data_IF_875836057791
#
_entry.id   IF_875836057791
#
_cell.length_a   1.000
_cell.length_b   1.000
_cell.length_c   1.000
_cell.angle_alpha   90.00
_cell.angle_beta   90.00
_cell.angle_gamma   90.00
#
_symmetry.space_group_name_H-M   'P 1'
#
loop_
_entity.id
_entity.type
_entity.pdbx_description
1 polymer ?
#
# COMPACT_ATOMS: atom_id res chain seq x y z
N UNK A 1 -19.84 -13.86 -17.59
CA UNK A 1 -18.68 -14.26 -16.53
C UNK A 1 -17.36 -13.51 -16.99
N UNK A 2 -16.59 -12.54 -16.17
CA UNK A 2 -15.31 -11.74 -17.44
C UNK A 2 -14.82 -11.15 -15.56
N UNK A 3 -13.25 -11.88 -15.50
CA UNK A 3 -12.79 -11.07 -14.34
C UNK A 3 -11.94 -9.91 -14.93
N UNK A 4 -11.95 -8.54 -14.09
CA UNK A 4 -11.24 -7.49 -15.11
C UNK A 4 -9.68 -7.65 -14.17
N UNK A 5 -9.01 -7.62 -15.08
CA UNK A 5 -7.47 -7.43 -14.15
C UNK A 5 -6.38 -5.91 -14.54
N UNK A 6 -6.16 -5.93 -13.48
CA UNK A 6 -4.82 -4.64 -13.17
C UNK A 6 -3.95 -5.06 -13.36
N UNK A 7 -3.21 -4.31 -14.34
CA UNK A 7 -2.08 -4.34 -14.83
C UNK A 7 -0.93 -3.45 -14.03
N UNK A 8 -0.43 -3.71 -12.82
CA UNK A 8 0.60 -2.77 -12.01
C UNK A 8 2.19 -2.67 -12.92
N UNK A 9 2.47 -1.41 -12.63
CA UNK A 9 3.95 -1.29 -13.29
C UNK A 9 4.65 -2.33 -12.71
N UNK A 10 5.94 -2.08 -13.28
CA UNK A 10 7.35 -3.28 -12.87
C UNK A 10 7.85 -2.14 -11.58
N UNK A 11 8.15 -3.15 -10.56
CA UNK A 11 8.84 -1.99 -9.49
C UNK A 11 8.18 -0.84 -8.80
N UNK A 12 7.33 -0.95 -8.59
CA UNK A 12 6.44 0.00 -8.10
C UNK A 12 5.60 -0.33 -7.14
N UNK A 13 6.25 -0.74 -6.00
CA UNK A 13 5.26 -1.84 -4.63
C UNK A 13 4.56 -0.16 -4.34
N UNK A 14 4.57 0.33 -4.37
CA UNK A 14 3.75 1.49 -3.51
C UNK A 14 2.64 2.10 -3.99
N UNK A 15 2.25 1.26 -5.72
CA UNK A 15 0.82 1.35 -6.31
C UNK A 15 0.46 0.09 -6.20
N UNK A 16 0.48 -1.04 -5.57
CA UNK A 16 0.35 -2.50 -5.17
C UNK A 16 -0.43 -2.12 -3.38
N UNK A 17 -1.87 -2.30 -3.46
CA UNK A 17 -2.67 -2.18 -1.91
C UNK A 17 -2.52 -3.35 -1.39
N UNK A 18 -1.86 -4.76 -1.59
CA UNK A 18 -1.65 -5.51 -1.14
C UNK A 18 -0.07 -5.65 -0.11
N UNK A 19 0.51 -4.59 -0.82
CA UNK A 19 1.84 -4.42 0.20
C UNK A 19 1.41 -3.62 1.35
N UNK A 20 0.54 -2.75 1.60
CA UNK A 20 0.62 -2.41 2.66
C UNK A 20 0.04 -3.01 3.79
N UNK A 21 -0.77 -3.93 2.97
CA UNK A 21 -1.39 -5.44 4.12
C UNK A 21 -0.21 -6.30 4.56
N UNK A 22 0.65 -6.45 3.79
CA UNK A 22 1.61 -6.86 4.65
C UNK A 22 2.48 -6.48 5.25
N UNK A 23 3.06 -4.78 5.18
CA UNK A 23 3.55 -4.25 6.21
C UNK A 23 2.92 -3.69 6.96
N UNK A 24 1.67 -3.94 7.31
CA UNK A 24 0.54 -3.49 8.34
C UNK A 24 1.05 -4.81 9.86
N UNK A 25 1.02 -6.70 8.76
CA UNK A 25 1.30 -7.30 9.36
C UNK A 25 2.34 -7.11 10.15
N UNK A 26 3.63 -6.98 9.64
CA UNK A 26 5.31 -7.00 10.02
C UNK A 26 5.58 -5.95 10.98
N UNK A 27 4.84 -4.72 11.27
CA UNK A 27 4.31 -4.01 12.68
C UNK A 27 4.65 -4.80 13.62
N UNK A 28 3.57 -5.96 13.50
CA UNK A 28 3.53 -6.85 14.60
C UNK A 28 4.79 -8.17 14.64
N UNK A 29 5.17 -7.82 14.87
CA UNK A 29 6.77 -8.76 15.33
C UNK A 29 6.61 -9.67 15.30
N UNK A 30 6.59 -10.81 14.06
CA UNK A 30 7.00 -12.16 13.80
C UNK A 30 8.07 -12.64 13.63
N UNK A 31 8.59 -13.06 15.24
CA UNK A 31 9.43 -14.02 14.89
C UNK A 31 9.67 -15.27 14.50
N UNK A 32 9.75 -15.44 13.01
CA UNK A 32 10.25 -16.88 12.58
C UNK A 32 8.77 -18.08 12.72
N UNK A 33 9.18 -18.81 11.69
CA UNK A 33 8.41 -19.67 10.88
C UNK A 33 7.18 -20.40 11.55
N UNK A 34 7.37 -20.73 12.87
CA UNK A 34 6.86 -22.27 13.34
C UNK A 34 4.82 -21.64 13.64
N UNK A 35 4.98 -20.18 13.59
CA UNK A 35 4.19 -19.74 14.59
C UNK A 35 3.10 -18.83 12.72
N UNK A 36 3.26 -18.84 11.57
CA UNK A 36 3.09 -17.90 10.46
C UNK A 36 1.86 -18.71 9.98
N UNK A 37 1.14 -20.00 10.29
CA UNK A 37 -0.10 -20.33 9.88
C UNK A 37 -1.28 -19.62 11.01
N UNK A 38 -1.22 -19.81 12.10
CA UNK A 38 -1.68 -19.15 12.51
C UNK A 38 -1.86 -17.88 12.44
N UNK A 39 -0.68 -16.84 13.25
CA UNK A 39 -0.63 -15.43 13.17
C UNK A 39 -0.70 -14.62 11.69
N UNK A 40 -0.94 -15.78 10.79
CA UNK A 40 -1.57 -14.54 9.32
C UNK A 40 -3.03 -14.44 9.55
N UNK A 41 -3.43 -15.67 9.67
CA UNK A 41 -5.01 -15.00 9.92
C UNK A 41 -5.61 -14.01 10.65
N UNK A 42 -4.92 -13.67 12.17
CA UNK A 42 -4.79 -13.01 12.78
C UNK A 42 -4.78 -11.77 12.41
N UNK A 43 -3.37 -11.51 11.96
CA UNK A 43 -2.62 -10.15 11.32
C UNK A 43 -3.99 -9.79 10.68
N UNK A 44 -4.53 -10.33 9.59
CA UNK A 44 -5.15 -10.52 8.66
C UNK A 44 -6.34 -9.75 8.93
N UNK A 45 -6.91 -10.09 9.91
CA UNK A 45 -8.61 -9.91 10.83
C UNK A 45 -8.41 -8.62 11.45
N UNK A 46 -7.29 -8.32 11.72
CA UNK A 46 -7.02 -6.51 11.83
C UNK A 46 -6.95 -5.53 11.22
N UNK A 47 -6.88 -5.66 10.07
CA UNK A 47 -7.16 -5.12 8.69
C UNK A 47 -8.56 -4.73 8.17
N UNK A 48 -9.13 -3.19 9.42
CA UNK A 48 -10.39 -3.04 8.81
C UNK A 48 -10.42 -2.73 7.57
N UNK A 49 -11.45 -2.30 6.48
CA UNK A 49 -11.60 -2.24 5.32
C UNK A 49 -11.52 -0.65 5.34
N UNK A 50 -11.75 -0.07 6.55
CA UNK A 50 -11.24 1.55 6.52
C UNK A 50 -9.57 1.77 6.09
N UNK A 51 -9.24 0.60 6.28
CA UNK A 51 -7.34 0.59 6.17
C UNK A 51 -7.33 0.23 4.67
N UNK A 52 -7.86 -0.87 4.13
CA UNK A 52 -8.19 -1.07 2.88
C UNK A 52 -8.48 0.22 2.07
N UNK A 53 -9.85 0.75 2.37
CA UNK A 53 -9.93 2.56 1.65
C UNK A 53 -8.75 2.95 1.83
N UNK A 54 -7.91 3.20 2.56
CA UNK A 54 -6.93 4.00 2.77
C UNK A 54 -5.34 3.69 1.90
N UNK A 55 -5.33 2.53 1.98
CA UNK A 55 -4.25 1.87 0.65
C UNK A 55 -4.41 2.04 -0.59
N UNK A 56 -5.91 2.08 -0.93
CA UNK A 56 -6.17 2.48 -2.46
C UNK A 56 -5.78 4.25 -2.25
N UNK A 57 -6.47 4.48 -1.71
CA UNK A 57 -6.08 6.29 -1.47
C UNK A 57 -4.47 6.33 -1.73
N UNK A 58 -3.68 5.92 -1.08
CA UNK A 58 -2.59 6.14 -0.66
C UNK A 58 -1.67 5.92 -2.09
N UNK A 59 -2.22 4.79 -3.19
CA UNK A 59 -1.87 4.39 -4.38
C UNK A 59 -1.88 5.32 -5.28
N UNK A 60 -3.31 5.84 -4.88
CA UNK A 60 -3.67 6.69 -6.01
C UNK A 60 -2.60 8.19 -6.21
N UNK A 61 -2.37 8.55 -4.63
CA UNK A 61 -1.32 9.78 -4.28
C UNK A 61 -0.03 9.76 -5.41
N UNK A 62 0.39 8.13 -5.09
CA UNK A 62 1.74 8.10 -5.96
C UNK A 62 1.12 7.70 -6.82
N UNK A 63 0.42 7.44 -7.62
CA UNK A 63 -0.20 7.39 -9.14
C UNK A 63 -0.04 9.36 -9.48
N UNK A 64 -0.49 9.97 -9.08
CA UNK A 64 -0.48 11.25 -8.95
C UNK A 64 0.78 11.94 -8.98
N UNK A 65 1.52 11.62 -8.24
CA UNK A 65 2.74 12.23 -8.07
C UNK A 65 3.82 11.62 -9.55
N UNK A 66 3.28 10.37 -9.66
CA UNK A 66 4.41 10.20 -10.97
C UNK A 66 3.59 10.84 -12.09
N UNK A 67 2.37 10.59 -12.34
CA UNK A 67 1.99 11.89 -13.80
C UNK A 67 2.33 13.15 -13.54
N UNK A 68 2.39 14.04 -12.04
CA UNK A 68 3.54 15.10 -12.16
C UNK A 68 5.04 15.10 -13.06
N UNK A 69 5.58 14.11 -13.09
CA UNK A 69 6.89 13.17 -13.11
C UNK A 69 7.65 13.41 -12.20
N UNK A 70 7.63 12.99 -11.31
CA UNK A 70 8.55 12.86 -9.86
C UNK A 70 8.88 11.39 -9.52
N UNK A 71 10.44 11.33 -9.19
CA UNK A 71 10.81 9.52 -9.15
C UNK A 71 11.03 9.49 -7.96
N UNK A 72 10.65 8.42 -7.75
CA UNK A 72 10.13 7.28 -6.54
C UNK A 72 10.57 7.91 -5.24
N UNK A 73 12.22 8.57 -5.08
CA UNK A 73 11.92 9.50 -3.89
C UNK A 73 11.16 10.84 -3.63
N UNK A 74 11.25 11.67 -4.69
CA UNK A 74 10.45 12.43 -4.62
C UNK A 74 8.38 12.38 -4.45
N UNK A 75 8.24 10.89 -4.99
CA UNK A 75 7.23 10.35 -4.81
C UNK A 75 7.18 10.32 -3.53
N UNK A 76 7.61 9.73 -2.75
CA UNK A 76 7.46 8.89 -1.45
C UNK A 76 7.79 10.14 -0.13
N UNK A 77 8.63 11.10 -0.29
CA UNK A 77 8.52 12.72 0.45
C UNK A 77 7.51 13.28 0.35
N UNK A 78 7.12 13.81 -1.23
CA UNK A 78 5.65 14.52 -1.49
C UNK A 78 4.81 13.59 -0.70
N UNK A 79 3.89 12.28 -1.18
CA UNK A 79 3.34 11.61 -0.32
C UNK A 79 3.20 11.45 0.89
N UNK A 80 4.65 11.77 1.82
CA UNK A 80 4.24 11.76 3.19
C UNK A 80 4.25 13.53 3.61
N UNK A 81 4.84 14.37 2.64
CA UNK A 81 4.88 15.92 3.37
C UNK A 81 3.27 16.17 2.99
N UNK A 82 3.22 16.37 2.08
CA UNK A 82 1.62 16.43 1.66
C UNK A 82 0.26 15.05 2.07
N UNK A 83 -0.73 15.65 2.92
CA UNK A 83 -1.39 14.67 3.78
C UNK A 83 -2.91 15.14 3.56
N UNK A 84 -3.17 16.20 2.69
CA UNK A 84 -4.14 16.84 2.51
C UNK A 84 -4.84 16.54 1.16
N UNK A 85 -5.91 16.84 0.32
CA UNK A 85 -6.41 16.61 -0.22
C UNK A 85 -6.21 17.46 -1.82
N UNK A 86 -5.30 16.69 -2.48
CA UNK A 86 -5.05 17.35 -3.91
C UNK A 86 -3.69 18.21 -3.86
N UNK A 87 -3.16 17.94 -3.07
CA UNK A 87 -1.95 18.91 -2.42
C UNK A 87 -0.30 18.32 -3.03
N UNK A 88 -0.48 17.04 -4.21
CA UNK A 88 1.08 16.23 -4.84
C UNK A 88 1.34 17.73 -5.32
N UNK A 89 2.21 18.34 -5.86
CA UNK A 89 2.52 19.43 -6.62
C UNK A 89 1.85 18.91 -8.23
#
# INVERSE_FOLDING_TARGET
AGHKCLFLPKFHCELNPIEMVWAKRNDVSLTFPSHGQKLVPEALDQVKVANIRRYFHRCYRYMDAYKSGLNIQQAAYTVKKYTSHRRVP
#
